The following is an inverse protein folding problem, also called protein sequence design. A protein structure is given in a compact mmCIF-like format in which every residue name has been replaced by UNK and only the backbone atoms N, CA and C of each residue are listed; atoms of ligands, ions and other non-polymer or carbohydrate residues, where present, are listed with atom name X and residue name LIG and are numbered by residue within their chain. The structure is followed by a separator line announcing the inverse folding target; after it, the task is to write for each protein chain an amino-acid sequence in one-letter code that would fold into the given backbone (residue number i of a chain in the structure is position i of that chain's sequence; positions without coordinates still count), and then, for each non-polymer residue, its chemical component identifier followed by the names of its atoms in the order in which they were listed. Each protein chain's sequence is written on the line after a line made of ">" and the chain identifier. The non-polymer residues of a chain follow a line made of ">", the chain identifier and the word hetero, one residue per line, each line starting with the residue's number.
data_IF_035545927266
#
_entry.id   IF_035545927266
#
_cell.length_a   1.000
_cell.length_b   1.000
_cell.length_c   1.000
_cell.angle_alpha   90.00
_cell.angle_beta   90.00
_cell.angle_gamma   90.00
#
_symmetry.space_group_name_H-M   'P 1'
#
loop_
_entity.id
_entity.type
_entity.pdbx_description
1 polymer ?
#
# COMPACT_ATOMS: atom_id res chain seq x y z
N UNK A 1 10.39 -4.44 -19.78
CA UNK A 1 10.22 -3.85 -18.78
C UNK A 1 9.11 -2.68 -18.93
N UNK A 2 8.64 -2.32 -19.55
CA UNK A 2 7.33 -2.09 -19.60
C UNK A 2 5.79 -2.76 -19.32
N UNK A 3 5.86 -3.90 -19.66
CA UNK A 3 5.03 -5.00 -19.26
C UNK A 3 4.76 -5.06 -18.13
N UNK A 4 5.36 -4.71 -16.99
CA UNK A 4 5.27 -5.23 -15.72
C UNK A 4 4.42 -3.84 -15.23
N UNK A 5 4.96 -2.50 -15.72
CA UNK A 5 4.16 -1.31 -15.21
C UNK A 5 2.52 -1.84 -15.24
N UNK A 6 2.44 -1.89 -16.39
CA UNK A 6 0.94 -2.10 -16.82
C UNK A 6 0.21 -3.08 -16.06
N UNK A 7 0.89 -4.47 -15.87
CA UNK A 7 0.12 -5.78 -14.44
C UNK A 7 -0.31 -4.80 -13.28
N UNK A 8 0.69 -4.34 -12.88
CA UNK A 8 0.36 -3.25 -11.58
C UNK A 8 -0.87 -2.69 -11.67
N UNK A 9 -1.28 -2.10 -12.48
CA UNK A 9 -2.41 -0.93 -12.80
C UNK A 9 -3.42 -1.46 -13.32
N UNK A 10 -3.64 -2.65 -14.42
CA UNK A 10 -4.75 -3.03 -14.67
C UNK A 10 -5.26 -3.51 -13.80
N UNK A 11 -4.89 -4.12 -12.45
CA UNK A 11 -5.73 -5.00 -11.20
C UNK A 11 -6.42 -3.24 -10.88
N UNK A 12 -7.38 -3.52 -11.34
CA UNK A 12 -8.56 -2.44 -10.45
C UNK A 12 -8.91 -4.00 -9.69
N UNK A 13 -8.55 -4.20 -9.42
CA UNK A 13 -8.67 -5.18 -8.31
C UNK A 13 -8.86 -4.41 -6.89
N UNK A 14 -10.29 -4.69 -6.81
CA UNK A 14 -11.09 -4.02 -5.70
C UNK A 14 -10.36 -4.78 -4.23
N UNK A 15 -9.69 -4.09 -4.13
CA UNK A 15 -8.59 -4.73 -2.80
C UNK A 15 -9.43 -4.17 -1.70
N UNK A 16 -9.18 -4.96 -0.42
CA UNK A 16 -10.06 -4.89 0.81
C UNK A 16 -8.74 -4.93 1.81
N UNK A 17 -9.11 -3.58 2.64
CA UNK A 17 -7.96 -3.19 3.48
C UNK A 17 -8.37 -3.81 4.98
N UNK A 18 -7.94 -4.41 5.47
CA UNK A 18 -8.21 -5.03 7.11
C UNK A 18 -6.93 -4.08 7.62
N UNK A 19 -7.06 -3.55 9.35
CA UNK A 19 -6.32 -3.47 10.52
C UNK A 19 -6.66 -4.56 10.73
N UNK A 20 -5.32 -5.10 11.30
CA UNK A 20 -5.05 -6.10 12.72
C UNK A 20 -4.17 -5.67 13.53
N UNK A 21 -4.52 -5.27 14.50
CA UNK A 21 -3.83 -4.90 16.38
C UNK A 21 -3.35 -6.45 16.52
N UNK A 22 -2.36 -6.60 16.64
CA UNK A 22 -1.65 -7.68 17.24
C UNK A 22 0.02 -7.28 18.53
N UNK A 23 -0.34 -8.54 19.58
CA UNK A 23 0.91 -8.58 20.45
C UNK A 23 2.01 -8.31 19.05
N UNK A 24 3.38 -7.24 20.06
CA UNK A 24 4.49 -7.01 19.10
C UNK A 24 5.44 -8.22 20.02
N UNK A 25 5.21 -9.55 19.30
CA UNK A 25 6.24 -10.21 19.76
C UNK A 25 7.22 -11.03 18.35
N UNK A 26 7.71 -11.76 18.79
CA UNK A 26 8.34 -12.75 17.89
C UNK A 26 7.02 -14.11 17.29
N UNK A 27 7.49 -13.98 16.03
CA UNK A 27 6.60 -15.04 14.86
C UNK A 27 4.93 -14.28 15.33
N UNK A 28 4.49 -13.23 15.43
CA UNK A 28 3.37 -13.57 15.34
C UNK A 28 3.60 -12.59 13.58
N UNK A 29 3.90 -11.96 13.07
CA UNK A 29 3.79 -11.45 11.75
C UNK A 29 3.82 -13.19 10.82
N UNK A 30 4.52 -14.17 11.09
CA UNK A 30 4.60 -15.51 10.65
C UNK A 30 3.50 -16.04 10.81
N UNK A 31 3.33 -15.94 11.78
CA UNK A 31 1.61 -16.51 12.01
C UNK A 31 0.02 -15.90 11.24
N UNK A 32 0.02 -14.98 11.11
CA UNK A 32 -0.66 -14.34 10.44
C UNK A 32 -0.41 -14.49 8.58
N UNK A 33 0.53 -14.19 8.22
CA UNK A 33 0.96 -14.47 6.91
C UNK A 33 0.34 -16.13 6.64
N UNK A 34 0.57 -16.93 7.82
CA UNK A 34 0.47 -18.16 7.42
C UNK A 34 -0.76 -18.49 7.39
N UNK A 35 -1.81 -18.10 8.04
CA UNK A 35 -3.15 -18.01 7.72
C UNK A 35 -3.71 -17.75 6.60
N UNK A 36 -2.90 -17.01 5.88
CA UNK A 36 -3.65 -16.75 4.41
C UNK A 36 -3.20 -17.75 3.78
N UNK A 37 -1.59 -17.78 3.81
CA UNK A 37 -0.92 -19.16 2.71
C UNK A 37 -1.66 -20.27 3.36
N UNK A 38 -1.91 -20.49 4.22
CA UNK A 38 -2.66 -22.07 4.55
C UNK A 38 -3.95 -22.21 4.13
N UNK A 39 -4.90 -21.03 3.70
CA UNK A 39 -6.37 -21.06 2.93
C UNK A 39 -6.00 -20.51 1.77
N UNK A 40 -4.94 -20.30 0.85
CA UNK A 40 -4.85 -19.87 -0.75
C UNK A 40 -5.09 -18.82 -0.71
N UNK A 41 -5.19 -17.90 0.26
CA UNK A 41 -5.85 -16.17 0.23
C UNK A 41 -4.39 -15.46 -0.17
N UNK A 42 -4.57 -14.71 -1.17
CA UNK A 42 -3.18 -14.10 -1.67
C UNK A 42 -3.32 -12.14 -0.66
N UNK A 43 -2.32 -11.96 -0.35
CA UNK A 43 -1.83 -10.67 0.54
C UNK A 43 -1.27 -9.46 -0.84
N UNK A 44 -2.42 -8.75 -1.00
CA UNK A 44 -1.81 -7.92 -2.11
C UNK A 44 -0.52 -6.68 -1.41
N UNK A 45 -0.66 -6.41 -0.12
CA UNK A 45 0.00 -5.45 0.37
C UNK A 45 -0.09 -5.91 1.71
N UNK A 46 1.01 -5.60 2.70
CA UNK A 46 1.19 -5.93 4.10
C UNK A 46 2.06 -4.41 4.42
N UNK A 47 1.75 -3.83 5.29
CA UNK A 47 2.24 -2.41 6.28
C UNK A 47 2.45 -3.21 7.45
N UNK A 48 3.39 -3.20 8.05
CA UNK A 48 3.37 -3.34 9.60
C UNK A 48 4.18 -2.24 10.29
N UNK A 49 3.79 -1.57 11.61
CA UNK A 49 4.62 -0.88 12.47
C UNK A 49 3.88 -0.93 14.12
N UNK A 50 4.54 -0.61 14.78
CA UNK A 50 4.49 -0.70 16.19
C UNK A 50 4.08 1.02 16.49
N UNK A 51 2.47 -0.21 17.23
CA UNK A 51 2.29 1.62 17.79
C UNK A 51 2.83 2.20 18.88
N UNK A 52 1.45 3.34 19.90
CA UNK A 52 2.26 3.99 20.21
C UNK A 52 2.30 3.63 21.92
N UNK A 53 1.49 2.26 22.05
CA UNK A 53 2.09 1.37 23.05
C UNK A 53 2.94 0.38 22.49
N UNK A 54 4.03 0.16 22.15
CA UNK A 54 5.69 -0.88 21.93
C UNK A 54 5.10 -2.04 21.99
N UNK A 55 4.34 -3.02 22.72
CA UNK A 55 4.00 -3.68 23.01
C UNK A 55 3.08 -4.43 21.78
N UNK A 56 2.42 -3.41 20.96
CA UNK A 56 1.03 -3.88 20.03
C UNK A 56 2.02 -3.68 18.78
N UNK A 57 1.46 -3.81 17.69
CA UNK A 57 1.89 -3.39 15.86
C UNK A 57 0.75 -3.46 15.59
N UNK A 58 0.35 -2.48 14.81
CA UNK A 58 -0.50 -2.47 13.61
C UNK A 58 -0.03 -2.98 12.58
N UNK A 59 -1.19 -4.17 11.96
CA UNK A 59 -0.93 -4.24 10.61
C UNK A 59 -2.27 -3.40 9.55
N UNK A 60 -1.75 -3.30 8.24
CA UNK A 60 -2.68 -2.97 7.34
C UNK A 60 -2.35 -4.16 6.34
N UNK A 61 -3.81 -4.64 5.97
CA UNK A 61 -3.33 -5.86 5.15
C UNK A 61 -4.24 -5.33 3.60
N UNK A 62 -3.67 -5.74 2.65
CA UNK A 62 -4.16 -5.79 1.69
C UNK A 62 -4.83 -7.07 0.75
N UNK A 63 -5.96 -7.23 0.63
CA UNK A 63 -6.11 -8.66 0.02
C UNK A 63 -6.91 -8.61 -1.13
N UNK A 64 -7.60 -9.01 -2.26
CA UNK A 64 -8.31 -9.34 -3.00
C UNK A 64 -9.01 -9.96 -2.96
N UNK A 65 -9.75 -10.60 -2.16
CA UNK A 65 -11.09 -11.18 -1.33
C UNK A 65 -11.96 -10.32 -1.23
N UNK A 66 -13.52 -11.53 -1.63
CA UNK A 66 -14.57 -10.53 -1.52
C UNK A 66 -15.70 -11.50 -0.72
N UNK A 67 -16.47 -10.69 -0.23
CA UNK A 67 -17.78 -11.26 0.08
C UNK A 67 -17.46 -12.39 1.40
N UNK A 68 -17.95 -13.24 1.28
CA UNK A 68 -17.77 -14.17 2.76
C UNK A 68 -16.56 -15.28 2.89
N UNK A 69 -15.97 -14.63 1.68
CA UNK A 69 -14.20 -15.14 1.81
C UNK A 69 -13.36 -14.38 3.15
N UNK A 70 -13.78 -12.98 2.48
CA UNK A 70 -13.11 -11.93 3.36
C UNK A 70 -14.01 -12.24 4.76
N UNK A 71 -15.24 -12.42 5.06
CA UNK A 71 -15.62 -12.36 6.65
C UNK A 71 -14.86 -13.79 6.77
N UNK A 72 -14.65 -14.52 6.26
CA UNK A 72 -14.30 -15.86 6.71
C UNK A 72 -12.54 -15.82 7.12
N UNK A 73 -11.66 -14.40 6.29
CA UNK A 73 -10.45 -14.27 6.88
C UNK A 73 -10.37 -13.61 8.01
N UNK A 74 -11.49 -12.46 8.35
CA UNK A 74 -11.51 -11.74 9.55
C UNK A 74 -11.72 -12.53 10.82
N UNK A 75 -12.97 -13.20 10.31
CA UNK A 75 -13.32 -14.46 11.84
C UNK A 75 -12.27 -15.00 11.90
N UNK A 76 -10.80 -15.69 10.85
CA UNK A 76 -10.15 -16.33 11.58
C UNK A 76 -8.89 -15.60 11.81
N UNK A 77 -8.75 -14.55 11.39
CA UNK A 77 -7.13 -13.74 12.27
C UNK A 77 -8.18 -13.61 13.97
N UNK A 78 -9.59 -12.97 13.84
CA UNK A 78 -9.38 -12.96 15.45
C UNK A 78 -9.65 -14.44 16.20
N UNK A 79 -9.69 -15.09 16.07
CA UNK A 79 -9.44 -16.07 16.73
C UNK A 79 -7.70 -16.80 17.15
N UNK A 80 -6.87 -15.88 16.32
CA UNK A 80 -5.17 -16.04 16.42
C UNK A 80 -5.06 -15.34 17.74
N UNK A 81 -4.53 -16.11 18.58
CA UNK A 81 -4.19 -15.51 20.26
C UNK A 81 -3.08 -13.95 20.62
N UNK A 82 -2.89 -13.95 19.33
CA UNK A 82 -1.85 -12.72 19.25
C UNK A 82 -2.65 -11.97 18.52
N UNK A 83 -3.80 -11.58 18.13
CA UNK A 83 -4.45 -10.40 17.63
C UNK A 83 -5.87 -10.04 18.69
N UNK A 84 -5.19 -8.59 19.02
CA UNK A 84 -5.74 -7.85 19.85
C UNK A 84 -7.25 -7.59 19.47
N UNK A 85 -7.28 -6.98 18.26
CA UNK A 85 -8.39 -6.23 17.44
C UNK A 85 -8.38 -6.48 15.97
N UNK A 86 -9.26 -6.66 14.86
CA UNK A 86 -9.38 -6.79 13.36
C UNK A 86 -10.38 -5.96 13.06
N UNK A 87 -9.96 -4.71 12.29
CA UNK A 87 -10.97 -3.52 11.69
C UNK A 87 -10.97 -3.73 10.37
N UNK A 88 -12.48 -4.04 9.55
CA UNK A 88 -12.92 -4.28 8.70
C UNK A 88 -13.05 -2.71 8.42
N UNK A 89 -12.32 -2.24 7.12
CA UNK A 89 -12.92 -0.72 6.51
C UNK A 89 -14.02 -0.42 6.06
N UNK A 90 -14.61 -1.98 5.22
CA UNK A 90 -15.71 -2.06 4.36
C UNK A 90 -17.10 -1.10 4.39
N UNK A 91 -17.38 -1.02 5.68
CA UNK A 91 -18.59 -0.60 6.05
C UNK A 91 -17.95 1.29 6.89
N UNK A 92 -17.06 1.70 6.79
CA UNK A 92 -16.49 2.77 7.51
C UNK A 92 -15.80 4.12 6.52
N UNK A 93 -16.34 5.31 6.94
CA UNK A 93 -16.03 6.21 5.75
C UNK A 93 -14.44 6.27 6.58
N UNK A 94 -13.33 6.21 5.24
CA UNK A 94 -12.09 5.79 5.72
C UNK A 94 -10.69 6.44 4.86
N UNK A 95 -10.10 7.36 5.85
CA UNK A 95 -8.91 7.68 4.86
C UNK A 95 -7.66 7.27 4.49
N UNK A 96 -7.69 6.64 3.23
CA UNK A 96 -6.25 5.79 3.26
C UNK A 96 -5.07 6.74 2.34
N UNK A 97 -3.95 6.06 2.95
CA UNK A 97 -2.87 6.85 2.46
C UNK A 97 -1.64 5.51 2.10
N UNK A 98 -0.86 6.27 0.80
CA UNK A 98 0.63 5.31 0.47
C UNK A 98 1.18 6.31 -0.15
N UNK A 99 2.26 5.69 0.06
CA UNK A 99 3.61 6.16 -0.36
C UNK A 99 4.29 5.54 -1.33
N UNK A 100 4.50 6.56 -2.73
CA UNK A 100 5.68 5.63 -3.52
C UNK A 100 7.03 6.21 -3.86
N UNK A 101 7.95 5.57 -3.93
CA UNK A 101 9.39 6.15 -4.34
C UNK A 101 9.38 5.54 -5.77
N UNK A 102 10.12 6.22 -6.54
CA UNK A 102 10.58 5.87 -7.85
C UNK A 102 11.87 6.76 -8.28
N UNK A 103 12.34 5.95 -8.85
CA UNK A 103 13.65 6.45 -10.50
C UNK A 103 12.97 6.50 -11.56
N UNK A 104 13.29 7.94 -11.88
CA UNK A 104 13.55 7.84 -13.28
C UNK A 104 14.72 8.21 -13.94
N UNK A 105 14.88 7.67 -14.94
CA UNK A 105 16.24 8.80 -15.98
C UNK A 105 15.10 9.60 -17.34
N UNK A 106 15.52 11.11 -16.96
CA UNK A 106 14.59 11.94 -17.28
C UNK A 106 14.96 11.82 -18.77
N UNK A 107 16.28 11.55 -20.00
CA UNK A 107 16.39 11.77 -20.92
C UNK A 107 16.05 12.77 -21.52
N UNK A 108 16.77 13.90 -20.98
CA UNK A 108 15.92 15.22 -21.75
C UNK A 108 14.85 15.58 -21.46
N UNK A 109 13.95 14.92 -21.08
CA UNK A 109 12.50 15.80 -20.33
C UNK A 109 12.48 15.85 -18.93
N UNK A 110 13.62 16.00 -18.37
CA UNK A 110 13.79 16.67 -17.55
C UNK A 110 12.51 17.78 -16.65
N UNK A 111 12.70 18.51 -17.45
CA UNK A 111 11.49 19.65 -17.33
C UNK A 111 9.83 19.54 -17.00
N UNK A 112 9.42 18.54 -17.68
CA UNK A 112 8.30 17.67 -18.64
C UNK A 112 8.02 17.09 -16.80
N UNK A 113 8.78 16.71 -16.42
CA UNK A 113 8.85 15.55 -15.10
C UNK A 113 8.93 16.09 -14.00
N UNK A 114 9.43 17.88 -13.76
CA UNK A 114 8.91 18.24 -12.70
C UNK A 114 7.74 19.20 -12.49
N UNK A 115 7.46 19.39 -13.89
CA UNK A 115 6.16 19.94 -13.85
C UNK A 115 5.16 18.44 -13.68
N UNK A 116 4.72 17.82 -13.57
CA UNK A 116 4.34 16.52 -13.41
C UNK A 116 4.27 16.80 -11.98
N UNK A 117 5.45 16.46 -11.34
CA UNK A 117 5.73 16.55 -9.77
C UNK A 117 4.94 17.94 -9.19
N UNK A 118 5.11 19.11 -9.78
CA UNK A 118 4.59 19.94 -9.11
C UNK A 118 2.79 20.08 -9.19
N UNK A 119 2.38 19.49 -10.42
CA UNK A 119 1.00 19.32 -10.46
C UNK A 119 0.41 18.20 -9.53
N UNK A 120 0.70 17.36 -9.55
CA UNK A 120 0.91 15.81 -8.50
C UNK A 120 0.84 16.44 -7.23
N UNK A 121 1.82 17.35 -6.70
CA UNK A 121 3.21 17.51 -5.46
C UNK A 121 3.51 16.61 -4.85
N UNK A 122 3.82 15.69 -5.73
CA UNK A 122 5.04 15.24 -5.65
C UNK A 122 6.95 15.95 -5.30
N UNK A 123 7.51 14.66 -4.50
CA UNK A 123 8.41 15.60 -4.01
C UNK A 123 9.71 15.51 -4.64
N UNK A 124 10.82 15.62 -5.24
CA UNK A 124 12.21 15.31 -5.62
C UNK A 124 12.76 15.33 -4.16
N UNK A 125 13.44 14.27 -4.12
CA UNK A 125 13.87 13.75 -3.05
C UNK A 125 15.70 13.74 -3.30
N UNK A 126 16.17 13.08 -4.11
CA UNK A 126 17.69 13.52 -4.76
C UNK A 126 16.99 13.23 -6.62
N UNK A 127 18.38 14.10 -7.34
CA UNK A 127 18.68 14.19 -8.49
C UNK A 127 20.63 14.00 -9.13
N UNK A 128 20.75 13.54 -9.95
CA UNK A 128 21.57 13.12 -10.43
C UNK A 128 21.74 14.14 -11.89
N UNK A 129 22.86 13.91 -12.64
CA UNK A 129 22.52 14.18 -14.02
C UNK A 129 21.83 13.90 -15.10
N UNK A 130 21.67 12.44 -14.43
CA UNK A 130 20.46 11.51 -15.48
C UNK A 130 19.20 11.16 -14.95
N UNK A 131 19.14 11.22 -14.03
CA UNK A 131 18.01 10.45 -12.80
C UNK A 131 17.09 11.71 -12.02
N UNK A 132 15.66 11.01 -11.92
CA UNK A 132 15.16 11.90 -10.25
C UNK A 132 14.77 10.93 -9.66
N UNK A 133 14.81 11.06 -8.34
CA UNK A 133 14.31 9.89 -7.50
C UNK A 133 13.21 10.86 -6.84
N UNK A 134 12.34 10.25 -7.28
CA UNK A 134 11.00 10.76 -6.64
C UNK A 134 9.94 10.32 -5.52
N UNK A 135 9.15 10.89 -4.73
CA UNK A 135 8.64 10.79 -3.79
C UNK A 135 6.82 11.40 -3.95
N UNK A 136 6.25 10.52 -4.07
CA UNK A 136 4.52 10.87 -4.10
C UNK A 136 3.89 10.17 -3.33
N UNK A 137 3.12 10.87 -1.75
CA UNK A 137 2.04 10.11 -1.27
C UNK A 137 0.39 10.43 -2.01
N UNK A 138 -0.50 9.79 -1.10
CA UNK A 138 -1.94 10.20 -1.60
C UNK A 138 -2.58 8.88 -1.36
N UNK A 139 -4.33 9.59 -1.55
CA UNK A 139 -5.13 8.26 -2.19
C UNK A 139 -4.75 7.39 -3.21
N UNK A 140 -5.35 6.09 -3.85
CA UNK A 140 -5.52 5.89 -4.64
C UNK A 140 -5.79 6.43 -6.14
N UNK A 141 -6.64 7.13 -6.36
CA UNK A 141 -6.83 7.73 -7.71
C UNK A 141 -5.70 8.90 -7.92
N UNK A 142 -5.01 9.37 -7.05
CA UNK A 142 -3.84 10.80 -6.99
C UNK A 142 -2.63 9.70 -7.68
N UNK A 143 -2.36 8.88 -6.53
CA UNK A 143 -0.83 7.52 -6.90
C UNK A 143 -1.46 7.17 -8.69
N UNK A 144 -2.10 6.20 -8.77
CA UNK A 144 -2.64 5.65 -10.13
C UNK A 144 -2.98 6.68 -11.29
N UNK A 145 -2.80 8.12 -11.29
CA UNK A 145 -2.97 8.70 -12.57
C UNK A 145 -1.28 9.61 -12.56
N UNK A 146 -0.71 9.42 -11.66
CA UNK A 146 0.60 10.42 -11.60
C UNK A 146 1.62 8.81 -12.20
N UNK A 147 1.23 7.48 -11.48
CA UNK A 147 1.93 6.94 -12.04
C UNK A 147 1.81 6.48 -13.85
N UNK A 148 0.50 6.59 -14.06
CA UNK A 148 0.12 6.29 -15.75
C UNK A 148 0.32 7.71 -16.83
N UNK A 149 0.59 8.90 -15.93
CA UNK A 149 1.87 9.82 -17.14
C UNK A 149 3.30 9.08 -16.81
N UNK A 150 4.09 8.90 -15.63
CA UNK A 150 5.09 8.50 -15.22
C UNK A 150 5.47 6.90 -16.67
N UNK A 151 4.81 6.95 -16.86
CA UNK A 151 4.73 5.26 -18.05
C UNK A 151 5.12 5.94 -19.43
N UNK A 152 5.60 7.21 -20.18
CA UNK A 152 5.96 7.92 -20.98
C UNK A 152 7.20 8.33 -20.42
N UNK A 153 8.08 7.79 -19.76
CA UNK A 153 9.27 8.14 -19.70
C UNK A 153 9.67 6.43 -18.79
N UNK A 154 11.45 6.60 -18.70
CA UNK A 154 12.17 5.73 -18.10
C UNK A 154 12.01 5.61 -16.94
N UNK A 155 11.39 5.33 -16.28
CA UNK A 155 11.16 4.31 -14.72
C UNK A 155 11.96 3.17 -14.81
N UNK A 156 12.96 3.39 -13.86
CA UNK A 156 13.78 2.62 -13.77
C UNK A 156 13.48 1.36 -12.34
N UNK A 157 12.83 2.39 -11.42
CA UNK A 157 12.33 1.62 -10.02
C UNK A 157 11.22 2.05 -9.49
N UNK A 158 10.19 1.42 -8.96
CA UNK A 158 8.97 2.09 -7.96
C UNK A 158 8.97 0.83 -7.12
N UNK A 159 8.52 1.64 -6.01
CA UNK A 159 8.56 1.09 -4.67
C UNK A 159 7.45 1.34 -3.73
N UNK A 160 6.61 0.53 -3.41
CA UNK A 160 5.60 0.69 -2.70
C UNK A 160 5.20 0.57 -1.22
N UNK A 161 4.65 1.30 -0.54
CA UNK A 161 4.52 1.06 0.88
C UNK A 161 3.23 0.21 1.18
N UNK A 162 2.12 -0.09 0.36
CA UNK A 162 1.37 -0.13 0.58
C UNK A 162 0.15 0.40 1.43
N UNK A 163 -1.06 0.46 1.78
CA UNK A 163 -1.95 1.00 2.14
C UNK A 163 -2.39 1.42 3.25
N UNK A 164 -1.79 2.82 4.05
CA UNK A 164 -2.26 2.04 5.32
C UNK A 164 -3.96 3.05 5.54
N UNK A 165 -4.46 2.84 6.48
CA UNK A 165 -5.97 3.03 6.56
C UNK A 165 -6.40 3.26 8.32
N UNK A 166 -7.16 4.76 8.42
CA UNK A 166 -7.46 5.49 9.63
C UNK A 166 -9.18 5.50 9.03
N UNK A 167 -10.28 5.06 10.07
CA UNK A 167 -11.37 5.43 10.23
C UNK A 167 -11.97 6.85 10.24
N UNK A 168 -12.17 7.66 9.59
CA UNK A 168 -12.70 9.05 10.06
C UNK A 168 -13.46 9.36 11.38
N UNK A 169 -13.01 10.39 12.22
CA UNK A 169 -13.84 10.76 12.97
C UNK A 169 -15.25 10.69 12.46
N UNK A 170 -16.29 10.32 13.47
CA UNK A 170 -18.03 10.24 13.33
C UNK A 170 -17.92 11.85 13.76
N UNK A 171 -18.62 13.09 13.18
CA UNK A 171 -18.72 14.51 13.40
C UNK A 171 -19.93 14.52 14.06
#
# INVERSE_FOLDING_TARGET
>A
MQCVIVELMNAENHTHTISVLVENKFGVLSRVAGLFSGRGYNIHSLNVAPCEDPRFSRMSIDVNEHGEKLDQVIKQLSKLINVVEVTDFRDHPTVYREIVLMRVLFGGKKQEILELCNIFGAKVLDATRESLTIEISGGEFRLTRFLNLMQDYDVKMILRSGKIAVIKPQA
#
